data_IF_897222379405
#
_entry.id   IF_897222379405
#
_cell.length_a   1.000
_cell.length_b   1.000
_cell.length_c   1.000
_cell.angle_alpha   90.00
_cell.angle_beta   90.00
_cell.angle_gamma   90.00
#
_symmetry.space_group_name_H-M   'P 1'
#
loop_
_entity.id
_entity.type
_entity.pdbx_description
1 polymer ?
#
# COMPACT_ATOMS: atom_id res chain seq x y z
N UNK A 1 -24.92 -21.57 17.19
CA UNK A 1 -24.49 -22.72 16.59
C UNK A 1 -23.99 -22.48 15.11
N UNK A 2 -22.83 -22.25 14.67
CA UNK A 2 -22.74 -22.49 13.22
C UNK A 2 -22.78 -23.41 12.94
N UNK A 3 -23.30 -24.44 11.89
CA UNK A 3 -23.02 -25.89 11.51
C UNK A 3 -21.69 -25.64 10.36
N UNK A 4 -20.93 -26.09 10.80
CA UNK A 4 -19.56 -26.44 9.73
C UNK A 4 -19.73 -26.90 8.25
N UNK A 5 -20.15 -26.38 7.40
CA UNK A 5 -20.05 -27.01 5.91
C UNK A 5 -18.90 -26.29 4.82
N UNK A 6 -17.55 -26.13 5.65
CA UNK A 6 -16.52 -25.25 4.72
C UNK A 6 -15.83 -26.33 4.70
N UNK A 7 -15.92 -27.43 3.98
CA UNK A 7 -14.73 -28.47 3.11
C UNK A 7 -15.40 -28.43 1.80
N UNK A 8 -15.83 -27.58 1.30
CA UNK A 8 -15.46 -27.52 -0.03
C UNK A 8 -14.64 -27.67 -1.06
N UNK A 9 -13.66 -26.74 -0.72
CA UNK A 9 -12.35 -26.68 -1.95
C UNK A 9 -11.23 -27.81 -1.26
N UNK A 10 -11.20 -27.77 -0.21
CA UNK A 10 -10.48 -29.25 0.78
C UNK A 10 -10.95 -30.76 0.01
N UNK A 11 -12.14 -30.90 -0.01
CA UNK A 11 -13.13 -31.99 -0.62
C UNK A 11 -12.40 -32.19 -2.22
N UNK A 12 -13.12 -30.60 -2.67
CA UNK A 12 -12.88 -30.96 -4.06
C UNK A 12 -11.25 -31.09 -4.47
N UNK A 13 -10.10 -30.35 -3.64
CA UNK A 13 -8.67 -30.63 -4.01
C UNK A 13 -8.29 -31.87 -3.74
N UNK A 14 -8.63 -32.90 -2.86
CA UNK A 14 -8.64 -34.42 -2.51
C UNK A 14 -9.17 -35.17 -3.59
N UNK A 15 -10.83 -34.76 -3.75
CA UNK A 15 -11.09 -35.45 -5.17
C UNK A 15 -10.06 -35.49 -6.35
N UNK A 16 -9.95 -34.13 -7.15
CA UNK A 16 -8.99 -34.51 -8.01
C UNK A 16 -8.00 -35.47 -7.38
N UNK A 17 -6.91 -35.12 -6.27
CA UNK A 17 -6.23 -35.77 -6.66
C UNK A 17 -6.09 -37.18 -6.58
N UNK A 18 -7.54 -37.67 -6.13
CA UNK A 18 -8.09 -39.36 -6.32
C UNK A 18 -8.29 -39.59 -8.07
N UNK A 19 -8.73 -38.51 -8.86
CA UNK A 19 -8.67 -38.51 -9.93
C UNK A 19 -7.48 -38.73 -10.71
N UNK A 20 -6.58 -37.97 -10.37
CA UNK A 20 -5.40 -38.24 -11.09
C UNK A 20 -4.60 -39.54 -10.72
N UNK A 21 -4.55 -39.75 -9.50
CA UNK A 21 -3.97 -41.13 -8.80
C UNK A 21 -4.42 -42.30 -9.67
N UNK A 22 -5.56 -42.80 -9.60
CA UNK A 22 -6.40 -43.45 -10.67
C UNK A 22 -6.05 -43.62 -11.99
N UNK A 23 -6.44 -42.36 -12.79
CA UNK A 23 -5.87 -42.05 -14.21
C UNK A 23 -4.67 -42.81 -14.49
N UNK A 24 -3.41 -42.75 -13.43
CA UNK A 24 -1.92 -42.66 -13.98
C UNK A 24 -2.20 -43.88 -13.50
N UNK A 25 -3.08 -45.18 -12.50
CA UNK A 25 -2.68 -46.16 -11.92
C UNK A 25 -1.89 -47.09 -12.98
N UNK A 26 -0.82 -47.99 -12.63
CA UNK A 26 -0.96 -49.01 -14.27
C UNK A 26 0.19 -48.34 -15.12
N UNK A 27 0.72 -46.45 -15.23
CA UNK A 27 1.02 -46.45 -16.64
C UNK A 27 2.75 -46.54 -16.52
N UNK A 28 3.84 -47.31 -17.46
CA UNK A 28 5.15 -47.39 -17.08
C UNK A 28 5.30 -45.51 -16.89
N UNK A 29 6.01 -44.68 -16.68
CA UNK A 29 6.45 -43.37 -16.54
C UNK A 29 5.66 -42.14 -16.19
N UNK A 30 4.59 -42.52 -15.73
CA UNK A 30 3.36 -41.71 -14.41
C UNK A 30 4.22 -40.55 -13.96
N UNK A 31 5.55 -41.27 -13.29
CA UNK A 31 6.03 -40.08 -12.17
C UNK A 31 6.45 -38.82 -12.85
N UNK A 32 6.61 -38.66 -14.01
CA UNK A 32 7.04 -37.78 -14.91
C UNK A 32 5.18 -36.54 -15.18
N UNK A 33 4.43 -37.04 -15.52
CA UNK A 33 3.24 -36.68 -15.50
C UNK A 33 2.40 -35.97 -14.34
N UNK A 34 2.62 -37.05 -13.07
CA UNK A 34 1.98 -37.25 -11.86
C UNK A 34 2.93 -35.65 -11.43
N UNK A 35 4.03 -35.49 -11.55
CA UNK A 35 4.76 -33.98 -11.28
C UNK A 35 3.60 -32.96 -11.91
N UNK A 36 4.22 -33.33 -13.03
CA UNK A 36 3.65 -31.98 -13.94
C UNK A 36 1.90 -31.43 -13.41
N UNK A 37 0.95 -32.63 -13.20
CA UNK A 37 -0.07 -32.15 -12.86
C UNK A 37 -0.28 -31.78 -11.07
N UNK A 38 0.76 -32.27 -10.26
CA UNK A 38 0.73 -31.09 -8.56
C UNK A 38 1.25 -30.40 -9.41
N UNK A 39 2.16 -29.79 -10.10
CA UNK A 39 3.18 -28.29 -9.91
C UNK A 39 1.63 -27.39 -10.78
N UNK A 40 0.97 -27.73 -11.56
CA UNK A 40 -0.33 -27.39 -11.92
C UNK A 40 -1.47 -26.90 -11.05
N UNK A 41 -1.87 -27.91 -10.35
CA UNK A 41 -2.51 -27.39 -9.08
C UNK A 41 -1.54 -26.79 -8.29
N UNK A 42 -0.84 -26.81 -8.10
CA UNK A 42 0.33 -25.72 -6.98
C UNK A 42 -0.16 -24.60 -8.16
N UNK A 43 0.08 -24.44 -9.00
CA UNK A 43 -0.05 -23.20 -9.56
C UNK A 43 -1.36 -22.19 -9.82
N UNK A 44 -2.03 -23.20 -9.88
CA UNK A 44 -3.77 -22.96 -9.81
C UNK A 44 -3.99 -21.80 -7.91
N UNK A 45 -3.57 -23.02 -6.87
CA UNK A 45 -3.81 -22.27 -5.75
C UNK A 45 -2.94 -21.33 -5.43
N UNK A 46 -1.93 -21.42 -6.28
CA UNK A 46 -1.30 -19.91 -6.13
C UNK A 46 -1.80 -18.96 -6.57
N UNK A 47 -2.95 -18.95 -7.53
CA UNK A 47 -3.45 -18.04 -8.12
C UNK A 47 -2.34 -17.42 -9.32
N UNK A 48 -1.64 -18.34 -9.98
CA UNK A 48 -0.68 -17.65 -11.41
C UNK A 48 -1.20 -18.60 -12.44
N UNK A 49 -1.69 -19.98 -12.32
CA UNK A 49 -2.16 -21.08 -13.14
C UNK A 49 -3.58 -21.20 -13.63
N UNK A 50 -3.46 -22.02 -15.21
CA UNK A 50 -5.08 -22.68 -15.36
C UNK A 50 -4.53 -23.67 -15.10
N UNK A 51 -6.08 -24.47 -15.15
CA UNK A 51 -5.86 -26.14 -15.74
C UNK A 51 -6.10 -26.39 -17.30
N UNK A 52 -4.76 -26.52 -18.05
CA UNK A 52 -4.34 -25.95 -19.62
C UNK A 52 -4.14 -28.04 -19.82
N UNK A 53 -2.96 -28.33 -18.68
CA UNK A 53 -2.37 -29.54 -19.16
C UNK A 53 -2.69 -30.91 -18.77
N UNK A 54 -4.17 -31.08 -17.97
CA UNK A 54 -4.67 -31.84 -17.48
C UNK A 54 -5.37 -33.29 -19.12
N UNK A 55 -4.68 -34.08 -19.28
CA UNK A 55 -4.73 -34.87 -20.65
C UNK A 55 -6.49 -35.28 -20.36
N UNK A 56 -7.03 -35.13 -21.24
CA UNK A 56 -8.26 -35.67 -21.72
C UNK A 56 -8.87 -37.31 -21.06
N UNK A 57 -7.78 -37.84 -21.09
CA UNK A 57 -7.63 -39.13 -20.23
C UNK A 57 -7.61 -39.42 -19.04
N UNK A 58 -7.56 -38.43 -18.22
CA UNK A 58 -8.13 -38.45 -17.10
C UNK A 58 -9.15 -37.75 -16.99
N UNK A 59 -10.53 -39.03 -17.90
CA UNK A 59 -11.97 -38.60 -17.22
C UNK A 59 -12.04 -37.99 -16.18
N UNK A 60 -13.47 -36.86 -16.98
CA UNK A 60 -14.87 -36.15 -15.63
C UNK A 60 -13.54 -35.61 -14.73
N UNK A 61 -12.87 -34.75 -15.08
CA UNK A 61 -12.22 -33.72 -13.80
C UNK A 61 -12.70 -32.04 -14.15
N UNK A 62 -13.43 -32.09 -15.78
CA UNK A 62 -13.49 -30.55 -15.78
C UNK A 62 -14.09 -30.04 -15.13
N UNK A 63 -15.94 -30.87 -14.38
CA UNK A 63 -16.51 -30.01 -13.80
C UNK A 63 -15.48 -29.70 -12.33
N UNK A 64 -15.09 -30.75 -11.73
CA UNK A 64 -13.80 -30.40 -10.62
C UNK A 64 -12.72 -29.51 -10.92
N UNK A 65 -12.28 -29.07 -11.44
CA UNK A 65 -10.97 -28.08 -12.18
C UNK A 65 -12.02 -27.03 -11.83
N UNK A 66 -12.98 -26.43 -12.79
CA UNK A 66 -13.53 -25.63 -13.02
C UNK A 66 -14.49 -24.50 -11.77
N UNK A 67 -14.89 -25.78 -10.31
CA UNK A 67 -15.29 -25.82 -9.37
C UNK A 67 -13.62 -25.02 -8.52
N UNK A 68 -13.14 -25.65 -8.62
CA UNK A 68 -11.68 -25.48 -7.85
C UNK A 68 -11.42 -24.09 -8.26
N UNK A 69 -11.59 -23.74 -9.57
CA UNK A 69 -10.83 -22.31 -10.28
C UNK A 69 -11.49 -21.44 -9.62
N UNK A 70 -12.87 -21.54 -9.97
CA UNK A 70 -13.89 -20.50 -9.32
C UNK A 70 -13.57 -20.48 -7.99
N UNK A 71 -13.63 -21.47 -6.92
CA UNK A 71 -13.39 -21.38 -5.53
C UNK A 71 -12.33 -20.41 -4.95
N UNK A 72 -11.15 -20.54 -5.89
CA UNK A 72 -9.64 -20.16 -5.89
C UNK A 72 -10.40 -18.76 -6.20
N UNK A 73 -10.50 -18.39 -7.16
CA UNK A 73 -10.41 -17.05 -7.80
C UNK A 73 -11.67 -16.32 -7.86
N UNK A 74 -12.93 -17.19 -7.50
CA UNK A 74 -14.38 -16.18 -7.03
C UNK A 74 -14.31 -15.73 -5.93
N UNK A 75 -15.64 -15.63 -5.55
CA UNK A 75 -16.71 -14.49 -5.02
C UNK A 75 -15.39 -14.08 -3.38
N UNK A 76 -14.72 -14.83 -2.97
CA UNK A 76 -13.67 -14.49 -1.75
C UNK A 76 -12.69 -13.92 -1.96
N UNK A 77 -12.46 -13.52 -3.44
CA UNK A 77 -10.90 -12.19 -3.80
C UNK A 77 -10.03 -12.77 -3.79
N UNK A 78 -9.45 -14.01 -4.23
CA UNK A 78 -7.90 -14.64 -4.18
C UNK A 78 -7.91 -15.01 -2.79
N UNK A 79 -8.84 -14.75 -1.98
CA UNK A 79 -8.05 -15.00 -0.64
C UNK A 79 -7.24 -16.13 -0.21
N UNK A 80 -7.34 -17.46 -0.64
CA UNK A 80 -6.36 -18.53 -0.96
C UNK A 80 -4.84 -17.89 -1.07
N UNK A 81 -4.97 -17.79 -2.43
CA UNK A 81 -3.78 -17.34 -3.24
C UNK A 81 -3.12 -16.05 -2.32
N UNK A 82 -3.68 -15.06 -1.89
CA UNK A 82 -3.28 -14.01 -0.75
C UNK A 82 -2.41 -14.46 0.05
N UNK A 83 -3.19 -15.40 0.88
CA UNK A 83 -2.96 -16.05 2.12
C UNK A 83 -1.57 -16.62 2.14
N UNK A 84 -1.07 -17.88 0.93
CA UNK A 84 -0.19 -18.48 0.31
C UNK A 84 0.96 -17.72 0.49
N UNK A 85 0.97 -16.07 -0.75
CA UNK A 85 1.51 -15.19 -0.83
C UNK A 85 2.14 -14.80 0.36
N UNK A 86 1.54 -14.11 1.55
CA UNK A 86 1.86 -13.40 2.27
C UNK A 86 2.48 -14.47 3.44
N UNK A 87 2.11 -15.65 3.66
CA UNK A 87 2.54 -16.67 4.04
C UNK A 87 4.20 -16.86 3.71
N UNK A 88 4.12 -16.89 2.61
CA UNK A 88 5.62 -17.51 2.09
C UNK A 88 6.18 -16.32 2.00
N UNK A 89 5.75 -15.06 1.47
CA UNK A 89 6.70 -13.94 1.15
C UNK A 89 6.90 -13.28 2.47
N UNK A 90 5.98 -12.97 3.39
CA UNK A 90 5.91 -12.16 4.40
C UNK A 90 5.75 -12.66 6.03
N UNK A 91 5.66 -14.29 5.86
CA UNK A 91 5.76 -14.62 7.04
C UNK A 91 4.41 -14.24 8.08
N UNK A 92 3.27 -14.15 7.43
CA UNK A 92 2.29 -13.75 7.79
C UNK A 92 1.33 -15.04 8.33
N UNK A 93 0.87 -14.68 9.63
CA UNK A 93 -0.17 -15.88 9.92
C UNK A 93 -0.97 -16.27 8.86
N UNK A 94 -1.93 -17.24 8.94
CA UNK A 94 -2.51 -17.71 7.49
C UNK A 94 -4.05 -17.79 8.73
N UNK A 95 -4.92 -16.79 8.13
CA UNK A 95 -6.36 -16.67 8.85
C UNK A 95 -7.31 -18.25 8.56
N UNK A 96 -8.05 -18.09 10.06
CA UNK A 96 -8.59 -19.46 9.96
C UNK A 96 -9.57 -20.11 8.78
N UNK A 97 -9.90 -19.41 7.79
CA UNK A 97 -10.69 -19.99 7.12
C UNK A 97 -10.20 -20.63 5.57
N UNK A 98 -9.09 -19.90 5.68
CA UNK A 98 -8.01 -20.61 4.64
C UNK A 98 -6.57 -21.75 5.18
N UNK A 99 -6.88 -21.72 6.54
CA UNK A 99 -5.82 -22.67 7.06
C UNK A 99 -6.02 -24.26 7.02
N UNK A 100 -7.13 -24.80 6.24
CA UNK A 100 -6.85 -25.95 6.04
C UNK A 100 -6.63 -26.09 4.27
N UNK A 101 -6.91 -25.29 3.60
CA UNK A 101 -6.41 -25.43 2.20
C UNK A 101 -4.85 -25.07 2.24
N UNK A 102 -4.51 -24.02 3.18
CA UNK A 102 -2.87 -24.17 3.21
C UNK A 102 -2.47 -24.82 3.30
N UNK A 103 -2.67 -26.00 4.65
CA UNK A 103 -2.00 -27.76 4.98
C UNK A 103 -1.84 -28.16 3.56
N UNK A 104 -3.12 -28.33 2.77
CA UNK A 104 -3.14 -29.10 1.62
C UNK A 104 -1.66 -28.48 0.93
N UNK A 105 -2.20 -27.24 0.62
CA UNK A 105 -0.79 -27.03 -0.36
C UNK A 105 0.58 -27.12 0.33
N UNK A 106 1.02 -26.77 1.51
CA UNK A 106 1.96 -27.36 2.05
C UNK A 106 2.17 -28.57 2.38
N UNK A 107 1.27 -29.73 2.23
CA UNK A 107 1.72 -30.80 2.33
C UNK A 107 2.16 -31.53 0.87
N UNK A 108 1.77 -31.14 -0.50
CA UNK A 108 1.45 -31.10 -1.60
C UNK A 108 2.94 -30.48 -2.54
N UNK A 109 3.13 -29.39 -1.96
CA UNK A 109 4.97 -28.63 -2.10
C UNK A 109 5.60 -29.12 -1.39
N UNK A 110 5.50 -29.89 -0.25
CA UNK A 110 6.48 -31.01 0.50
C UNK A 110 6.21 -32.21 0.00
N UNK A 111 5.71 -32.54 -0.47
CA UNK A 111 5.35 -33.86 -1.32
C UNK A 111 6.29 -33.92 -3.02
N UNK A 112 6.22 -32.55 -3.50
CA UNK A 112 6.92 -32.20 -4.62
C UNK A 112 8.52 -31.91 -4.40
N UNK A 113 8.59 -31.27 -3.33
CA UNK A 113 9.97 -30.50 -2.86
C UNK A 113 10.47 -29.55 -3.83
N UNK A 114 9.24 -28.99 -3.18
CA UNK A 114 9.20 -27.23 -3.76
C UNK A 114 8.63 -26.16 -2.78
N UNK A 115 9.49 -25.17 -3.18
CA UNK A 115 8.29 -24.00 -2.06
C UNK A 115 6.53 -24.00 -2.46
N UNK A 116 5.80 -23.54 -1.35
CA UNK A 116 4.55 -22.97 -1.75
C UNK A 116 4.57 -21.91 -2.76
N UNK A 117 5.39 -21.05 -3.00
CA UNK A 117 5.53 -20.18 -3.72
C UNK A 117 5.72 -20.05 -4.95
N UNK A 118 5.78 -21.77 -5.43
CA UNK A 118 6.68 -22.18 -7.23
C UNK A 118 5.65 -21.16 -7.99
N UNK A 119 6.13 -20.76 -8.91
CA UNK A 119 5.50 -19.97 -10.19
C UNK A 119 5.12 -18.54 -10.02
N UNK A 120 5.30 -17.88 -9.17
CA UNK A 120 4.95 -16.53 -8.86
C UNK A 120 6.82 -15.70 -9.47
N UNK A 121 7.73 -16.56 -9.92
CA UNK A 121 8.57 -15.21 -10.04
C UNK A 121 8.41 -15.04 -11.49
N UNK A 122 7.99 -15.50 -12.47
CA UNK A 122 8.37 -15.09 -13.90
C UNK A 122 6.55 -15.12 -14.28
N UNK A 123 6.24 -14.23 -13.40
CA UNK A 123 4.63 -13.82 -14.32
C UNK A 123 5.00 -12.26 -14.87
N UNK A 124 5.17 -12.09 -16.32
CA UNK A 124 5.03 -11.27 -17.28
C UNK A 124 4.05 -10.25 -16.92
N UNK A 125 2.61 -10.42 -16.22
CA UNK A 125 1.53 -10.45 -15.46
C UNK A 125 1.60 -10.36 -13.85
N UNK A 126 1.93 -9.71 -13.42
CA UNK A 126 1.36 -10.00 -11.84
C UNK A 126 0.30 -9.68 -11.23
N UNK A 127 -0.98 -10.27 -11.07
CA UNK A 127 -2.39 -10.50 -10.88
C UNK A 127 -1.94 -8.69 -9.48
N UNK A 128 -3.50 -8.37 -9.90
CA UNK A 128 -3.55 -6.65 -9.19
C UNK A 128 -3.19 -6.97 -7.65
N UNK A 129 -4.26 -8.16 -7.11
CA UNK A 129 -3.54 -8.59 -5.97
C UNK A 129 -2.48 -8.61 -4.99
N UNK A 130 -1.43 -9.09 -6.39
CA UNK A 130 -0.30 -9.26 -5.56
C UNK A 130 0.27 -8.26 -5.71
N UNK A 131 -0.04 -7.40 -6.83
CA UNK A 131 0.36 -5.77 -6.08
C UNK A 131 0.53 -5.03 -4.72
N UNK A 132 -1.04 -5.17 -4.82
CA UNK A 132 -1.83 -4.43 -3.42
C UNK A 132 -0.62 -5.15 -2.40
N UNK A 133 -0.74 -6.58 -2.06
CA UNK A 133 -0.01 -7.37 -1.25
C UNK A 133 1.38 -6.88 -1.35
N UNK A 134 2.27 -6.62 -2.33
CA UNK A 134 3.68 -6.02 -2.07
C UNK A 134 3.77 -4.89 -1.97
N UNK A 135 2.55 -4.16 -2.16
CA UNK A 135 2.86 -2.45 -1.88
C UNK A 135 2.11 -1.97 -0.27
N UNK A 136 1.43 -3.16 -0.02
CA UNK A 136 1.33 -3.38 1.41
C UNK A 136 2.62 -3.46 2.81
N UNK A 137 3.31 -3.89 1.83
CA UNK A 137 4.64 -5.27 2.57
C UNK A 137 6.47 -4.20 2.66
N UNK A 138 5.77 -3.01 1.39
CA UNK A 138 6.97 -2.15 1.36
C UNK A 138 7.38 -1.33 2.16
N UNK A 139 8.64 -1.14 2.84
CA UNK A 139 9.10 0.22 3.35
C UNK A 139 8.80 1.38 2.14
N UNK A 140 8.71 2.35 2.42
CA UNK A 140 8.66 3.91 2.24
C UNK A 140 9.77 4.53 2.35
N UNK A 141 10.55 5.35 1.76
CA UNK A 141 11.53 6.28 1.74
C UNK A 141 11.36 7.39 1.28
N UNK A 142 10.70 8.26 2.07
CA UNK A 142 9.61 9.66 1.46
C UNK A 142 11.19 10.40 1.17
N UNK A 143 11.36 11.12 0.24
CA UNK A 143 12.06 12.45 -0.11
C UNK A 143 11.65 13.53 -0.63
N UNK A 144 11.58 14.48 0.40
CA UNK A 144 11.29 16.14 0.01
C UNK A 144 12.05 16.62 -0.73
N UNK A 145 11.46 17.10 -1.40
CA UNK A 145 12.55 17.58 -2.51
C UNK A 145 12.21 19.44 -2.06
N UNK A 146 13.23 20.03 -2.52
CA UNK A 146 13.17 21.38 -1.95
C UNK A 146 11.88 22.43 -3.02
N UNK A 147 11.36 22.15 -3.95
CA UNK A 147 10.75 22.94 -4.26
C UNK A 147 8.98 22.33 -3.78
N UNK A 148 8.88 21.16 -3.44
CA UNK A 148 7.62 20.55 -2.44
C UNK A 148 7.73 21.23 -1.25
N UNK A 149 8.58 21.28 -0.44
CA UNK A 149 8.81 21.83 0.57
C UNK A 149 8.61 23.19 1.07
N UNK A 150 9.19 24.06 -0.42
CA UNK A 150 8.86 24.82 0.01
C UNK A 150 7.04 25.59 -0.37
N UNK A 151 6.41 24.89 -1.49
CA UNK A 151 5.33 24.92 -1.56
C UNK A 151 4.33 24.52 -0.34
N UNK A 152 5.12 23.35 0.23
CA UNK A 152 3.99 23.27 1.77
C UNK A 152 3.96 24.74 2.83
N UNK A 153 5.78 24.87 2.92
CA UNK A 153 6.21 25.79 4.02
C UNK A 153 5.37 26.92 3.61
N UNK A 154 5.12 27.99 2.34
CA UNK A 154 4.85 29.01 1.77
C UNK A 154 3.37 29.04 2.86
N UNK A 155 2.78 27.84 2.23
CA UNK A 155 1.37 27.99 2.00
C UNK A 155 0.66 27.40 3.29
N UNK A 156 1.26 27.27 3.86
CA UNK A 156 1.00 26.80 5.36
C UNK A 156 0.99 27.72 6.10
N UNK A 157 2.30 28.72 5.95
CA UNK A 157 2.60 29.65 6.94
C UNK A 157 1.88 30.86 6.32
N UNK A 158 1.21 31.29 4.85
CA UNK A 158 0.91 32.08 4.73
C UNK A 158 -1.04 31.66 5.77
N UNK A 159 -1.61 30.55 5.33
CA UNK A 159 -3.02 30.20 5.82
C UNK A 159 -2.83 30.75 7.50
N UNK A 160 -1.83 30.26 8.14
CA UNK A 160 -1.18 30.26 9.46
C UNK A 160 -1.53 31.82 10.02
N UNK A 161 -0.70 32.73 9.27
CA UNK A 161 -0.28 33.89 9.94
C UNK A 161 -1.03 35.25 9.04
N UNK A 162 -1.74 34.46 8.42
CA UNK A 162 -2.47 35.68 7.61
C UNK A 162 -3.97 35.42 7.80
N UNK A 163 -4.95 35.47 8.32
CA UNK A 163 -6.30 35.16 8.96
C UNK A 163 -7.44 35.41 7.42
N UNK A 164 -8.35 34.42 7.17
CA UNK A 164 -8.84 34.58 6.29
C UNK A 164 -10.24 35.97 6.39
N UNK A 165 -10.20 36.45 7.87
CA UNK A 165 -11.48 37.20 8.06
C UNK A 165 -11.44 37.48 9.32
N UNK A 166 -12.31 38.06 9.93
CA UNK A 166 -13.05 38.66 11.32
C UNK A 166 -13.14 37.20 12.01
N UNK A 167 -11.99 36.82 12.95
CA UNK A 167 -12.43 36.01 13.69
C UNK A 167 -11.93 34.45 14.19
N UNK A 168 -11.35 34.61 12.33
CA UNK A 168 -10.63 33.22 12.34
C UNK A 168 -9.39 33.34 12.21
N UNK A 169 -8.22 32.76 13.37
CA UNK A 169 -7.53 32.79 13.42
C UNK A 169 -6.34 32.05 12.41
N UNK A 170 -6.90 31.01 11.58
CA UNK A 170 -5.72 29.79 10.75
C UNK A 170 -7.31 29.45 10.20
N UNK A 171 -6.32 29.00 8.85
CA UNK A 171 -7.24 28.13 8.26
C UNK A 171 -6.32 27.01 7.67
N UNK A 172 -6.58 25.75 7.92
CA UNK A 172 -5.94 24.34 7.03
C UNK A 172 -6.03 24.50 5.31
N UNK A 173 -4.65 24.26 4.86
CA UNK A 173 -4.91 24.52 3.28
C UNK A 173 -4.95 22.46 2.78
N UNK A 174 -4.92 22.78 1.58
CA UNK A 174 -5.02 21.34 1.23
C UNK A 174 -4.25 21.17 -0.24
N UNK A 175 -3.22 20.07 -0.54
CA UNK A 175 -2.72 20.09 -1.76
C UNK A 175 -2.58 18.91 -2.20
N UNK A 176 -2.28 18.73 -3.71
CA UNK A 176 -2.06 17.31 -4.19
C UNK A 176 -0.45 17.04 -4.18
N UNK A 177 0.43 16.02 -4.42
CA UNK A 177 1.23 16.04 -3.99
C UNK A 177 2.05 14.68 -5.13
N UNK A 178 2.93 15.63 -6.00
CA UNK A 178 3.62 14.75 -7.03
C UNK A 178 4.75 14.63 -7.18
N UNK A 179 4.95 13.64 -8.07
CA UNK A 179 6.83 13.26 -7.89
C UNK A 179 7.15 11.65 -8.87
N UNK A 180 8.11 10.96 -7.77
CA UNK A 180 8.38 9.55 -8.74
C UNK A 180 8.43 8.68 -7.64
N UNK A 181 8.49 7.64 -8.52
CA UNK A 181 8.51 6.25 -7.56
C UNK A 181 9.83 5.46 -8.14
N UNK A 182 10.43 4.77 -7.21
CA UNK A 182 11.41 3.84 -7.60
C UNK A 182 11.18 2.26 -7.10
N UNK A 183 11.06 1.18 -7.46
CA UNK A 183 10.88 0.10 -6.49
C UNK A 183 12.16 -0.53 -6.60
N UNK A 184 12.62 -0.52 -5.64
CA UNK A 184 13.69 -1.85 -5.37
C UNK A 184 13.98 -2.76 -5.14
N UNK A 185 13.54 -4.19 -5.82
CA UNK A 185 13.73 -5.48 -4.99
C UNK A 185 14.32 -6.03 -5.08
N UNK A 186 14.85 -6.30 -3.73
CA UNK A 186 16.06 -7.18 -3.30
C UNK A 186 16.17 -8.28 -4.52
N UNK A 187 17.24 -8.95 -4.53
CA UNK A 187 18.09 -10.20 -5.60
C UNK A 187 17.10 -11.77 -5.08
N UNK A 188 16.42 -11.69 -5.90
CA UNK A 188 15.64 -13.02 -5.64
C UNK A 188 16.06 -14.49 -5.07
N UNK A 189 15.98 -14.90 -4.29
CA UNK A 189 16.80 -15.56 -2.91
C UNK A 189 17.64 -15.62 -2.00
N UNK A 190 17.59 -14.42 -1.78
CA UNK A 190 18.31 -13.89 -0.23
C UNK A 190 16.90 -13.93 0.82
N UNK A 191 16.85 -14.37 1.70
CA UNK A 191 15.67 -14.44 2.80
C UNK A 191 15.20 -13.37 3.27
N UNK A 192 13.58 -12.89 3.28
CA UNK A 192 13.65 -11.54 4.30
C UNK A 192 14.46 -10.24 3.96
N UNK A 193 13.82 -9.86 2.62
CA UNK A 193 13.73 -8.15 2.67
C UNK A 193 12.59 -7.10 2.17
N UNK A 194 12.22 -6.88 2.95
CA UNK A 194 10.74 -5.96 2.45
C UNK A 194 11.06 -4.91 1.10
N UNK A 195 10.50 -5.21 0.05
CA UNK A 195 10.69 -4.30 -0.94
C UNK A 195 10.68 -2.48 -0.62
N UNK A 196 11.52 -1.64 -1.12
CA UNK A 196 11.73 -0.53 -0.58
C UNK A 196 11.69 0.21 -1.72
N UNK A 197 10.13 1.27 -1.32
CA UNK A 197 9.70 2.24 -2.56
C UNK A 197 10.42 3.28 -2.38
N UNK A 198 11.43 4.20 -3.09
CA UNK A 198 11.84 5.24 -3.21
C UNK A 198 11.05 6.04 -3.95
N UNK A 199 10.44 7.63 -3.16
CA UNK A 199 9.51 7.97 -3.01
C UNK A 199 9.79 9.71 -3.00
N UNK A 200 9.93 9.92 -4.22
CA UNK A 200 10.95 11.19 -4.68
C UNK A 200 9.40 12.14 -4.35
N UNK A 201 9.30 13.31 -3.46
CA UNK A 201 8.09 14.07 -3.99
C UNK A 201 8.69 15.46 -4.17
N UNK A 202 8.17 15.88 -5.40
CA UNK A 202 8.73 16.94 -6.57
C UNK A 202 7.93 18.16 -6.26
N UNK A 203 6.78 18.39 -6.17
CA UNK A 203 6.12 19.42 -6.06
C UNK A 203 4.87 19.02 -5.15
N UNK A 204 4.38 19.91 -4.64
CA UNK A 204 3.34 20.08 -3.75
C UNK A 204 1.80 21.24 -4.32
N UNK A 205 1.14 20.64 -5.04
CA UNK A 205 0.61 21.71 -6.01
C UNK A 205 -1.29 21.65 -5.03
N UNK A 206 -1.15 23.14 -3.84
CA UNK A 206 -2.08 24.09 -3.49
C UNK A 206 -3.38 24.22 -4.24
N UNK A 207 -4.63 23.32 -3.57
CA UNK A 207 -5.89 23.67 -3.93
C UNK A 207 -6.65 24.80 -3.17
N UNK A 208 -6.39 25.95 -4.52
CA UNK A 208 -6.72 27.69 -4.10
C UNK A 208 -8.47 27.46 -3.94
N UNK A 209 -9.26 26.62 -4.09
CA UNK A 209 -10.35 26.66 -3.97
C UNK A 209 -10.60 25.38 -2.49
N UNK A 210 -9.99 24.60 -1.91
CA UNK A 210 -10.27 23.99 -0.76
C UNK A 210 -11.10 24.50 0.25
N UNK A 211 -11.98 24.18 0.82
CA UNK A 211 -12.71 25.13 1.88
C UNK A 211 -11.87 24.32 3.36
N UNK A 212 -10.98 25.90 3.54
CA UNK A 212 -10.13 25.20 5.09
C UNK A 212 -10.86 26.01 6.22
N UNK A 213 -11.09 25.06 7.05
CA UNK A 213 -11.32 25.94 8.48
C UNK A 213 -9.60 25.64 9.32
N UNK A 214 -10.49 26.15 11.26
CA UNK A 214 -9.16 26.28 11.59
C UNK A 214 -9.70 24.52 12.14
N UNK A 215 -9.91 23.81 11.90
CA UNK A 215 -10.01 22.10 12.71
C UNK A 215 -10.03 21.02 11.23
N UNK A 216 -10.38 21.60 10.44
CA UNK A 216 -10.48 20.91 8.67
C UNK A 216 -10.42 21.20 7.37
N UNK A 217 -10.13 20.27 6.30
CA UNK A 217 -10.18 21.53 4.96
C UNK A 217 -10.82 19.80 4.12
N UNK A 218 -11.77 20.49 3.51
CA UNK A 218 -12.41 19.97 2.48
C UNK A 218 -11.84 20.16 0.87
N UNK A 219 -11.47 19.25 0.26
CA UNK A 219 -10.73 18.97 -1.48
C UNK A 219 -11.41 19.70 -1.91
N UNK A 220 -11.63 20.80 -3.21
CA UNK A 220 -12.37 20.67 -4.20
C UNK A 220 -12.24 19.97 -5.33
N UNK A 221 -13.41 19.03 -5.98
CA UNK A 221 -12.90 17.98 -6.51
C UNK A 221 -12.92 18.33 -8.20
N UNK A 222 -13.66 19.36 -8.48
CA UNK A 222 -13.14 20.23 -9.77
C UNK A 222 -12.05 20.56 -10.10
N UNK A 223 -11.31 21.17 -8.94
CA UNK A 223 -9.74 22.44 -9.13
C UNK A 223 -8.74 20.62 -9.27
N UNK A 224 -9.06 19.51 -7.96
CA UNK A 224 -8.47 18.38 -8.39
C UNK A 224 -8.30 18.27 -9.57
N UNK A 225 -9.47 17.51 -10.18
CA UNK A 225 -9.24 17.13 -11.58
C UNK A 225 -8.99 18.00 -12.48
N UNK A 226 -9.08 19.25 -12.30
CA UNK A 226 -8.00 20.17 -13.46
C UNK A 226 -6.41 20.01 -13.17
N UNK A 227 -6.43 19.87 -12.00
CA UNK A 227 -4.84 19.83 -11.51
C UNK A 227 -3.86 18.45 -12.45
N UNK A 228 -5.06 17.60 -12.13
CA UNK A 228 -4.63 16.13 -12.08
C UNK A 228 -4.60 16.37 -14.07
N UNK A 229 -5.48 16.62 -14.61
CA UNK A 229 -5.43 16.58 -16.29
C UNK A 229 -4.28 17.43 -16.58
N UNK A 230 -4.25 18.93 -16.23
CA UNK A 230 -3.08 19.31 -16.48
C UNK A 230 -1.63 18.64 -16.08
N UNK A 231 -1.61 17.85 -14.82
CA UNK A 231 -0.28 17.43 -14.30
C UNK A 231 -0.22 16.28 -15.42
N UNK A 232 -1.03 15.41 -15.54
CA UNK A 232 -0.75 14.60 -16.99
C UNK A 232 -0.19 14.75 -18.42
N UNK A 233 -0.63 16.09 -18.74
CA UNK A 233 -0.68 16.42 -19.84
C UNK A 233 1.00 17.22 -20.00
N UNK A 234 0.89 18.00 -19.41
CA UNK A 234 1.90 18.41 -19.20
C UNK A 234 3.62 18.25 -18.13
N UNK A 235 3.06 17.18 -17.84
CA UNK A 235 4.61 16.29 -16.59
C UNK A 235 3.61 15.02 -16.55
N UNK A 236 4.63 14.26 -17.73
CA UNK A 236 3.86 12.86 -17.76
C UNK A 236 4.56 11.93 -17.12
N UNK A 237 5.56 12.49 -16.31
CA UNK A 237 6.82 11.59 -15.31
C UNK A 237 6.36 11.70 -14.34
N UNK A 238 5.69 12.69 -14.00
CA UNK A 238 5.37 12.98 -12.28
C UNK A 238 3.82 11.90 -12.22
N UNK A 239 3.79 11.27 -11.24
CA UNK A 239 2.99 10.46 -10.53
C UNK A 239 2.26 11.12 -9.58
N UNK A 240 0.71 10.89 -9.34
CA UNK A 240 -0.10 11.68 -8.00
C UNK A 240 0.42 10.13 -6.88
N UNK A 241 1.51 10.81 -6.31
CA UNK A 241 1.67 10.47 -5.07
C UNK A 241 0.74 10.38 -3.43
N UNK A 242 -0.06 11.26 -3.73
CA UNK A 242 -0.56 11.29 -2.34
C UNK A 242 -1.55 12.49 -2.27
N UNK A 243 -1.28 13.12 -1.18
CA UNK A 243 -2.34 14.51 -0.81
C UNK A 243 -1.56 15.00 0.62
N UNK A 244 -1.56 16.21 0.73
CA UNK A 244 -1.54 17.38 1.55
C UNK A 244 -2.45 17.86 2.64
N UNK A 245 -2.17 18.11 3.87
CA UNK A 245 -2.80 19.10 4.57
C UNK A 245 -1.84 19.90 5.75
N UNK A 246 -2.60 20.79 5.73
CA UNK A 246 -1.91 21.03 7.08
C UNK A 246 -3.13 20.94 8.49
N UNK A 247 -2.55 21.07 9.78
CA UNK A 247 -3.35 21.23 11.17
C UNK A 247 -2.44 22.41 11.48
N UNK A 248 -3.70 23.07 12.30
CA UNK A 248 -2.87 24.70 13.06
C UNK A 248 -3.16 24.14 13.90
N UNK A 249 -2.19 25.16 15.03
CA UNK A 249 -2.58 25.24 16.37
C UNK A 249 -1.93 26.53 16.99
N UNK A 250 -2.34 27.02 18.32
CA UNK A 250 -2.46 27.66 18.72
C UNK A 250 -1.13 27.91 19.50
N UNK A 251 -0.72 26.81 20.20
CA UNK A 251 0.50 26.77 20.94
C UNK A 251 1.63 25.61 20.73
N UNK A 252 2.78 25.19 20.79
CA UNK A 252 3.54 24.09 20.60
C UNK A 252 3.18 23.19 22.27
N UNK A 253 2.88 24.16 23.12
CA UNK A 253 2.16 22.69 23.99
C UNK A 253 1.14 22.14 24.02
N UNK A 254 0.47 22.83 23.01
CA UNK A 254 -1.50 22.33 22.50
C UNK A 254 -0.90 21.31 21.31
N UNK A 255 -0.14 21.91 20.32
CA UNK A 255 0.32 20.69 19.43
C UNK A 255 1.05 19.42 20.03
N UNK A 256 1.90 19.52 21.01
CA UNK A 256 2.63 18.48 21.42
C UNK A 256 1.91 17.51 21.75
N UNK A 257 0.88 17.78 22.48
CA UNK A 257 -0.24 17.07 23.57
C UNK A 257 -1.09 16.78 22.67
N UNK A 258 -1.62 16.92 21.62
CA UNK A 258 -2.70 16.09 20.68
C UNK A 258 -2.06 15.65 19.82
N UNK A 259 -0.57 14.96 19.60
CA UNK A 259 0.27 14.95 18.90
C UNK A 259 -0.24 15.40 17.08
N UNK A 260 0.09 16.97 16.82
CA UNK A 260 -1.10 17.47 16.26
C UNK A 260 -0.51 16.93 14.83
N UNK A 261 0.58 16.76 14.24
CA UNK A 261 1.13 15.84 13.13
C UNK A 261 0.15 14.86 13.07
N UNK A 262 -0.69 13.98 13.62
CA UNK A 262 -1.82 12.98 13.47
C UNK A 262 -2.71 13.24 12.60
N UNK A 263 -3.17 12.31 11.82
CA UNK A 263 -4.35 12.30 11.13
C UNK A 263 -5.37 12.19 12.32
N UNK A 264 -6.72 12.86 11.77
CA UNK A 264 -7.93 12.72 12.43
C UNK A 264 -8.77 11.98 11.86
N UNK A 265 -9.78 11.26 13.15
CA UNK A 265 -10.83 10.50 12.35
C UNK A 265 -11.08 11.28 11.33
N UNK A 266 -11.53 12.41 10.90
CA UNK A 266 -12.38 13.00 9.80
C UNK A 266 -11.43 12.94 8.71
N UNK A 267 -10.38 13.11 8.84
CA UNK A 267 -8.99 12.56 7.85
C UNK A 267 -9.26 11.06 7.01
N UNK A 268 -9.21 10.47 8.02
CA UNK A 268 -9.51 9.13 7.58
C UNK A 268 -10.89 8.67 7.35
N UNK A 269 -11.54 9.18 7.43
CA UNK A 269 -12.96 8.70 6.54
C UNK A 269 -12.71 9.31 5.48
N UNK A 270 -12.52 10.55 5.19
CA UNK A 270 -12.40 11.29 3.91
C UNK A 270 -11.70 10.67 2.92
N UNK A 271 -9.90 10.09 3.53
CA UNK A 271 -9.42 9.68 3.18
C UNK A 271 -9.60 8.08 1.98
N UNK A 272 -10.66 7.60 2.96
CA UNK A 272 -11.10 6.18 1.76
C UNK A 272 -12.02 6.44 0.73
N UNK A 273 -13.31 7.64 0.53
CA UNK A 273 -13.75 8.04 -0.56
C UNK A 273 -12.43 8.61 -1.45
N UNK A 274 -11.47 9.34 -1.01
CA UNK A 274 -10.45 9.78 -1.91
C UNK A 274 -9.87 9.09 -2.83
N UNK A 275 -9.63 8.05 -2.21
CA UNK A 275 -8.56 6.81 -2.92
C UNK A 275 -9.46 5.84 -3.83
N UNK A 276 -10.42 5.58 -2.92
CA UNK A 276 -11.46 4.94 -4.18
C UNK A 276 -11.76 5.37 -5.47
N UNK A 277 -11.83 6.80 -5.60
CA UNK A 277 -11.96 7.59 -6.54
C UNK A 277 -10.81 7.24 -7.27
N UNK A 278 -9.70 8.26 -6.89
CA UNK A 278 -8.54 7.99 -7.31
C UNK A 278 -7.97 6.88 -8.44
N UNK A 279 -8.70 6.11 -7.47
CA UNK A 279 -8.53 4.57 -7.96
C UNK A 279 -8.82 3.94 -9.30
N UNK A 280 -10.10 4.14 -9.26
CA UNK A 280 -11.22 4.32 -10.13
C UNK A 280 -10.58 4.93 -11.95
N UNK A 281 -10.32 5.91 -11.25
CA UNK A 281 -9.31 6.90 -12.56
C UNK A 281 -8.01 6.31 -13.17
N UNK A 282 -7.81 5.50 -12.39
CA UNK A 282 -6.25 4.85 -12.83
C UNK A 282 -5.51 5.02 -11.84
N UNK A 283 -5.06 5.78 -10.73
CA UNK A 283 -4.50 6.48 -10.15
C UNK A 283 -4.00 5.26 -8.69
N UNK A 284 -2.99 5.58 -7.86
CA UNK A 284 -2.72 4.99 -6.96
C UNK A 284 -1.79 5.57 -5.91
N UNK A 285 -2.53 6.44 -5.35
CA UNK A 285 -2.13 7.14 -3.95
C UNK A 285 -1.43 6.42 -3.04
N UNK A 286 0.33 6.45 -2.67
CA UNK A 286 0.57 5.59 -1.89
C UNK A 286 0.91 6.57 -0.26
N UNK A 287 0.93 7.71 -0.36
CA UNK A 287 1.03 8.77 0.91
C UNK A 287 -0.06 9.85 1.13
N UNK A 288 0.25 10.10 2.38
CA UNK A 288 -0.21 11.51 2.65
C UNK A 288 0.88 12.13 3.23
N UNK A 289 0.59 13.88 3.46
CA UNK A 289 1.67 14.60 3.98
C UNK A 289 1.24 15.30 5.41
N UNK A 290 0.87 15.01 6.36
CA UNK A 290 0.24 15.94 7.06
C UNK A 290 1.20 17.12 7.88
N UNK A 291 0.98 18.46 7.67
CA UNK A 291 1.99 19.87 8.17
C UNK A 291 0.98 20.07 9.34
N UNK A 292 1.81 19.81 10.73
CA UNK A 292 1.14 20.65 11.75
C UNK A 292 1.43 22.48 12.26
N UNK A 293 1.54 23.01 11.85
CA UNK A 293 2.24 24.30 12.74
C UNK A 293 1.54 25.13 13.97
N UNK A 294 2.76 25.51 14.52
CA UNK A 294 2.25 26.49 15.98
C UNK A 294 2.64 27.33 15.80
N UNK A 295 2.70 29.14 16.36
CA UNK A 295 3.45 30.00 16.76
C UNK A 295 4.66 29.55 18.43
N UNK A 296 5.91 29.52 18.13
CA UNK A 296 6.55 29.87 18.83
C UNK A 296 6.68 30.95 19.82
N UNK A 297 6.91 30.52 20.97
CA UNK A 297 6.86 31.91 21.91
C UNK A 297 8.26 32.38 22.15
N UNK A 298 9.19 32.42 21.24
CA UNK A 298 10.41 33.25 21.32
C UNK A 298 11.12 32.80 20.27
N UNK A 299 11.56 33.43 18.97
CA UNK A 299 12.34 32.84 17.90
C UNK A 299 13.11 32.31 18.31
N UNK A 300 12.96 30.82 17.88
CA UNK A 300 14.00 29.89 18.15
C UNK A 300 15.21 30.22 16.83
N UNK A 301 16.79 29.60 17.13
CA UNK A 301 17.68 29.26 16.48
C UNK A 301 16.52 27.83 15.45
N UNK A 302 17.16 27.97 14.53
CA UNK A 302 16.67 27.03 13.44
C UNK A 302 17.35 25.33 14.10
N UNK A 303 15.98 24.98 14.92
CA UNK A 303 15.99 23.25 15.42
C UNK A 303 16.05 22.55 14.53
N UNK A 304 16.78 22.41 13.60
CA UNK A 304 17.29 21.12 12.38
C UNK A 304 17.36 19.40 13.63
N UNK A 305 16.48 18.45 13.79
CA UNK A 305 16.55 17.67 14.58
C UNK A 305 15.35 16.84 13.49
N UNK A 306 15.68 15.22 13.41
CA UNK A 306 14.85 14.51 13.29
C UNK A 306 13.98 14.54 14.81
N UNK A 307 12.52 14.53 14.41
CA UNK A 307 11.97 14.70 16.51
C UNK A 307 12.06 13.34 16.85
N UNK A 308 13.02 13.29 17.78
CA UNK A 308 13.56 11.94 18.54
C UNK A 308 12.37 10.53 18.85
N UNK A 309 12.32 10.10 17.78
CA UNK A 309 11.55 8.43 17.80
C UNK A 309 10.87 8.41 16.93
N UNK A 310 10.34 8.83 16.01
CA UNK A 310 9.81 8.82 14.95
C UNK A 310 10.16 9.40 13.01
N UNK A 311 10.43 8.21 12.99
CA UNK A 311 10.95 7.73 11.62
C UNK A 311 10.01 8.64 10.26
N UNK A 312 8.83 8.84 10.22
CA UNK A 312 7.94 9.94 9.45
C UNK A 312 7.81 11.20 9.64
N UNK A 313 8.28 11.41 10.75
CA UNK A 313 7.92 13.03 11.58
C UNK A 313 9.19 13.70 11.10
N UNK A 314 9.24 15.41 10.59
CA UNK A 314 10.28 15.90 10.59
C UNK A 314 9.78 17.43 11.04
N UNK A 315 10.92 18.09 12.37
CA UNK A 315 10.11 19.26 12.21
C UNK A 315 10.97 20.29 11.73
N UNK A 316 10.37 21.54 11.47
CA UNK A 316 11.24 22.43 11.05
C UNK A 316 10.68 23.85 11.85
N UNK A 317 11.63 24.94 12.21
CA UNK A 317 11.61 25.71 12.48
C UNK A 317 11.45 27.18 11.55
N UNK A 318 10.41 27.93 10.95
CA UNK A 318 10.31 28.59 9.65
C UNK A 318 9.75 30.33 10.45
N UNK A 319 10.86 31.29 10.98
CA UNK A 319 10.81 32.49 11.33
C UNK A 319 10.19 32.04 13.18
N UNK A 320 9.05 32.41 12.78
CA UNK A 320 8.29 32.63 14.80
C UNK A 320 6.97 31.16 14.04
N UNK A 321 7.57 30.59 13.85
CA UNK A 321 6.68 29.07 13.63
C UNK A 321 7.26 27.54 13.90
N UNK A 322 7.05 26.91 14.46
CA UNK A 322 7.81 25.37 14.75
C UNK A 322 6.59 24.42 13.57
N UNK A 323 6.66 24.34 12.27
CA UNK A 323 5.91 23.07 11.70
C UNK A 323 6.71 21.54 12.07
N UNK A 324 5.64 20.65 11.83
CA UNK A 324 5.80 19.06 12.00
C UNK A 324 5.43 18.75 11.16
N UNK A 325 6.44 17.97 9.95
CA UNK A 325 5.69 17.65 8.74
C UNK A 325 6.04 15.91 8.88
N UNK A 326 4.60 15.37 8.69
CA UNK A 326 4.38 13.56 9.01
C UNK A 326 4.33 13.11 7.82
N UNK A 327 4.94 12.01 7.58
CA UNK A 327 4.11 11.55 6.59
C UNK A 327 3.92 10.10 6.83
N UNK A 328 2.69 9.34 6.01
CA UNK A 328 1.82 8.21 6.16
C UNK A 328 1.82 7.43 4.85
N UNK A 329 1.87 6.36 5.20
CA UNK A 329 1.14 5.06 4.07
C UNK A 329 -0.09 4.85 3.87
N UNK A 330 -0.56 5.07 2.85
CA UNK A 330 -1.99 5.01 2.53
C UNK A 330 -1.95 3.85 2.16
N UNK A 331 -2.44 2.71 2.94
CA UNK A 331 -3.17 1.20 2.52
C UNK A 331 -4.39 1.15 1.44
N UNK A 332 -4.22 0.11 0.83
CA UNK A 332 -5.19 -0.73 -0.24
C UNK A 332 -6.53 -0.24 0.37
N UNK A 333 -6.96 -0.32 1.51
CA UNK A 333 -7.96 -0.24 1.94
C UNK A 333 -8.11 1.10 2.24
N UNK A 334 -7.67 2.84 2.12
CA UNK A 334 -7.67 3.81 2.44
C UNK A 334 -7.23 4.09 3.64
N UNK A 335 -6.48 3.45 4.63
CA UNK A 335 -6.33 3.74 5.95
C UNK A 335 -4.73 3.96 6.18
N UNK A 336 -4.56 4.98 7.21
CA UNK A 336 -2.95 5.52 7.28
C UNK A 336 -2.52 4.65 8.32
N UNK A 337 -1.19 3.90 7.69
CA UNK A 337 -0.25 3.44 8.83
C UNK A 337 1.24 4.40 8.68
N UNK A 338 1.97 4.19 9.47
CA UNK A 338 3.42 4.59 10.25
C UNK A 338 4.35 3.19 9.64
N UNK A 339 3.99 2.45 10.20
CA UNK A 339 5.00 1.23 9.58
C UNK A 339 5.93 0.94 8.04
N UNK A 340 6.62 1.59 8.47
CA UNK A 340 8.05 1.37 7.39
C UNK A 340 8.09 2.18 6.85
N UNK A 341 7.67 3.41 7.27
CA UNK A 341 7.95 4.80 6.55
C UNK A 341 8.98 5.65 6.82
N UNK A 342 9.77 5.83 6.50
CA UNK A 342 10.78 7.01 7.09
C UNK A 342 10.93 8.23 5.86
N UNK A 343 10.72 9.58 6.81
CA UNK A 343 10.41 10.49 6.06
C UNK A 343 12.14 11.38 6.10
N UNK A 344 12.39 11.67 4.89
CA UNK A 344 13.77 12.42 4.47
C UNK A 344 13.73 13.82 3.41
N UNK A 345 14.40 14.86 4.60
CA UNK A 345 14.29 16.29 3.87
C UNK A 345 15.50 16.94 3.73
N UNK A 346 16.43 16.53 2.89
CA UNK A 346 17.80 16.78 2.81
C UNK A 346 18.04 18.46 2.65
N UNK A 347 17.18 19.07 2.45
CA UNK A 347 17.58 20.78 2.10
C UNK A 347 17.60 20.81 3.76
N UNK A 348 16.74 20.46 4.91
CA UNK A 348 16.71 21.25 5.88
C UNK A 348 17.76 20.54 7.03
N UNK A 349 18.72 19.19 6.76
CA UNK A 349 19.63 18.39 7.36
C UNK A 349 20.82 18.65 7.01
N UNK A 350 21.04 19.42 5.84
CA UNK A 350 22.78 19.58 5.37
C UNK A 350 23.11 17.75 4.29
N UNK A 351 23.78 18.09 3.46
CA UNK A 351 24.11 16.70 3.19
C UNK A 351 25.03 16.03 4.15
N UNK A 352 24.09 15.35 5.23
CA UNK A 352 25.31 14.91 6.21
C UNK A 352 25.16 13.51 5.55
N UNK A 353 26.06 12.86 5.05
CA UNK A 353 27.01 11.97 4.27
C UNK A 353 26.02 10.33 5.01
N UNK A 354 25.08 9.79 4.09
CA UNK A 354 24.38 8.44 4.61
C UNK A 354 25.45 7.34 4.68
#
# INVERSE_FOLDING_TARGET
MVKARDNGLVGDLCQLERCIERGLSGRRGAGGLRRALYMELLSVLNGTGRFESIPAQITSVEPLTSRIYRQVNGQSGNALPRAIYESAFFDRPVGNSVRAPWQYVRRLARRLRVEPSHGQTDLADVPAWMKEVDEAHQELRIWIREPALQDMLLSAMEAYLVPAGSGVPSTEVYGIVFGSQRVTRPARGRARRESVADINIERVCIQHRAKGSPSEVVADQRSETAQLVLGEQLFPYWHLLGDFHTHTYRSLDELLRQRGWRYSSHDEAANVDWCERLRAMGHRPRLALILAITRAKRSGTACRESWNGYSHVVRVAAGRCHCFIAAYRICPDGSYATDGVALRCPHLFGQQSA
#
